data_IF_773302816429
#
_entry.id   IF_773302816429
#
_cell.length_a   1.000
_cell.length_b   1.000
_cell.length_c   1.000
_cell.angle_alpha   90.00
_cell.angle_beta   90.00
_cell.angle_gamma   90.00
#
_symmetry.space_group_name_H-M   'P 1'
#
loop_
_entity.id
_entity.type
_entity.pdbx_description
1 polymer ?
#
# COMPACT_ATOMS: atom_id res chain seq x y z
N UNK A 1 25.53 29.77 10.85
CA UNK A 1 24.86 28.06 11.30
C UNK A 1 24.78 28.40 13.12
N UNK A 2 24.15 28.50 13.97
CA UNK A 2 23.69 28.96 15.06
C UNK A 2 24.65 28.03 15.61
N UNK A 3 25.13 28.10 16.88
CA UNK A 3 26.00 26.93 17.51
C UNK A 3 24.87 26.20 18.30
N UNK A 4 23.52 26.93 18.67
CA UNK A 4 22.85 25.48 19.37
C UNK A 4 22.07 24.85 18.05
N UNK A 5 21.97 24.82 17.15
CA UNK A 5 21.86 24.54 15.77
C UNK A 5 22.78 23.38 15.68
N UNK A 6 23.93 23.34 15.91
CA UNK A 6 24.70 22.43 15.72
C UNK A 6 25.09 21.44 17.00
N UNK A 7 24.76 21.59 18.27
CA UNK A 7 24.74 20.91 19.55
C UNK A 7 23.78 19.87 19.01
N UNK A 8 22.78 20.46 18.33
CA UNK A 8 21.31 19.62 18.61
C UNK A 8 21.09 18.94 17.46
N UNK A 9 21.84 18.76 16.51
CA UNK A 9 22.37 17.76 15.14
C UNK A 9 23.43 17.24 16.25
N UNK A 10 24.15 17.51 16.58
CA UNK A 10 25.37 16.43 17.39
C UNK A 10 24.75 15.39 18.54
N UNK A 11 23.62 16.00 19.21
CA UNK A 11 23.13 15.24 20.17
C UNK A 11 21.83 13.96 19.47
N UNK A 12 21.44 14.30 18.52
CA UNK A 12 20.57 13.12 17.67
C UNK A 12 21.68 12.48 17.52
N UNK A 13 22.13 12.54 16.67
CA UNK A 13 23.68 11.60 15.63
C UNK A 13 24.58 10.88 17.27
N UNK A 14 24.45 11.29 18.20
CA UNK A 14 25.24 10.32 19.70
C UNK A 14 24.22 9.65 20.02
N UNK A 15 22.77 10.01 19.90
CA UNK A 15 21.84 9.02 20.18
C UNK A 15 21.33 7.70 20.02
N UNK A 16 21.52 8.45 17.96
CA UNK A 16 21.42 7.11 17.33
C UNK A 16 23.18 6.00 17.37
N UNK A 17 24.18 6.80 17.72
CA UNK A 17 25.27 5.71 17.94
C UNK A 17 25.46 5.11 19.55
N UNK A 18 24.79 5.52 19.94
CA UNK A 18 25.04 4.89 21.29
C UNK A 18 24.20 3.49 21.67
N UNK A 19 22.86 3.17 20.48
CA UNK A 19 21.96 2.18 21.13
C UNK A 19 22.81 0.76 20.90
N UNK A 20 24.06 0.84 20.54
CA UNK A 20 24.57 -0.52 19.80
C UNK A 20 25.10 -1.72 20.97
N UNK A 21 24.20 -1.85 21.43
CA UNK A 21 24.59 -3.11 22.50
C UNK A 21 23.60 -3.57 23.70
N UNK A 22 21.77 -4.00 23.13
CA UNK A 22 21.52 -4.67 24.21
C UNK A 22 20.74 -5.91 23.19
N UNK A 23 20.91 -6.31 23.37
CA UNK A 23 20.32 -8.58 23.32
C UNK A 23 18.92 -8.39 22.43
N UNK A 24 19.51 -8.98 20.68
CA UNK A 24 18.33 -9.29 20.10
C UNK A 24 17.68 -10.51 20.74
N UNK A 25 16.29 -10.91 20.91
CA UNK A 25 15.96 -12.00 21.01
C UNK A 25 15.79 -12.68 20.02
N UNK A 26 16.76 -14.03 19.50
CA UNK A 26 16.68 -14.36 18.13
C UNK A 26 15.65 -15.55 18.29
N UNK A 27 14.24 -14.60 17.32
CA UNK A 27 13.26 -15.85 16.99
C UNK A 27 13.01 -14.82 15.08
N UNK A 28 14.31 -15.59 14.21
CA UNK A 28 14.59 -15.57 13.29
C UNK A 28 13.52 -16.44 12.35
N UNK A 29 12.43 -16.99 12.69
CA UNK A 29 11.93 -17.73 12.69
C UNK A 29 10.44 -17.59 11.73
N UNK A 30 10.23 -16.11 12.27
CA UNK A 30 8.37 -15.58 12.14
C UNK A 30 8.40 -14.55 10.77
N UNK A 31 9.28 -14.43 9.93
CA UNK A 31 9.18 -13.75 8.43
C UNK A 31 9.74 -14.85 7.63
N UNK A 32 9.44 -16.34 7.68
CA UNK A 32 9.51 -16.88 6.92
C UNK A 32 8.29 -17.82 6.45
N UNK A 33 7.08 -17.80 7.36
CA UNK A 33 5.79 -17.98 6.98
C UNK A 33 4.79 -17.59 5.73
N UNK A 34 4.68 -16.30 6.37
CA UNK A 34 3.42 -15.91 5.42
C UNK A 34 4.33 -15.21 4.37
N UNK A 35 4.96 -14.96 3.55
CA UNK A 35 5.94 -14.45 2.53
C UNK A 35 5.82 -15.63 1.35
N UNK A 36 6.23 -17.20 1.97
CA UNK A 36 6.51 -17.92 0.73
C UNK A 36 5.03 -18.32 -0.18
N UNK A 37 4.49 -18.00 0.59
CA UNK A 37 3.06 -18.18 -0.30
C UNK A 37 2.18 -17.26 -1.29
N UNK A 38 2.95 -16.14 -1.53
CA UNK A 38 2.21 -15.32 -2.57
C UNK A 38 3.42 -14.83 -3.50
N UNK A 39 4.46 -14.74 -3.38
CA UNK A 39 5.49 -14.95 -4.31
C UNK A 39 6.14 -15.89 -5.44
N UNK A 40 4.93 -16.77 -5.24
CA UNK A 40 4.66 -17.92 -6.25
C UNK A 40 3.60 -17.92 -7.08
N UNK A 41 2.44 -16.94 -6.67
CA UNK A 41 0.99 -16.98 -7.61
C UNK A 41 1.45 -15.95 -8.55
N UNK A 42 2.15 -15.06 -8.97
CA UNK A 42 2.69 -14.19 -9.80
C UNK A 42 3.77 -14.08 -10.60
N UNK A 43 3.70 -15.09 -11.35
CA UNK A 43 4.84 -15.00 -12.64
C UNK A 43 5.80 -15.61 -12.86
N UNK A 44 5.75 -17.18 -12.70
CA UNK A 44 6.34 -17.81 -13.64
C UNK A 44 5.49 -19.01 -14.42
N UNK A 45 5.69 -18.84 -16.01
CA UNK A 45 5.01 -19.97 -17.01
C UNK A 45 5.89 -21.45 -17.04
N UNK A 46 5.52 -22.35 -17.10
CA UNK A 46 5.75 -23.33 -17.20
C UNK A 46 5.69 -24.35 -16.24
N UNK A 47 5.26 -26.30 -16.70
CA UNK A 47 5.50 -27.30 -15.83
C UNK A 47 4.89 -27.89 -14.60
N UNK A 48 3.82 -28.38 -14.85
CA UNK A 48 3.28 -29.53 -14.25
C UNK A 48 3.95 -30.39 -13.31
N UNK A 49 2.50 -31.43 -12.82
CA UNK A 49 3.02 -31.63 -11.58
C UNK A 49 1.76 -32.74 -11.32
N UNK A 50 0.99 -33.32 -11.62
CA UNK A 50 0.43 -34.33 -11.48
C UNK A 50 -0.04 -35.35 -10.29
N UNK A 51 -1.12 -35.25 -9.68
CA UNK A 51 -1.02 -36.14 -8.78
C UNK A 51 -2.78 -36.42 -8.46
N UNK A 52 -3.33 -37.65 -9.08
CA UNK A 52 -4.55 -37.96 -8.53
C UNK A 52 -5.82 -38.09 -9.50
N UNK A 53 -5.66 -39.59 -10.49
CA UNK A 53 -6.71 -40.09 -10.82
C UNK A 53 -7.76 -40.00 -10.64
N UNK A 54 -9.14 -39.98 -11.40
CA UNK A 54 -10.27 -40.17 -11.00
C UNK A 54 -11.54 -39.77 -12.13
N UNK A 55 -11.63 -41.15 -12.57
CA UNK A 55 -12.84 -40.82 -13.75
C UNK A 55 -14.03 -39.96 -13.52
N UNK A 56 -14.83 -39.67 -14.38
CA UNK A 56 -16.18 -39.76 -14.63
C UNK A 56 -16.61 -38.41 -14.88
N UNK A 57 -16.98 -38.21 -16.40
CA UNK A 57 -18.37 -37.36 -17.34
C UNK A 57 -18.58 -35.91 -17.36
N UNK A 58 -18.71 -35.87 -19.16
CA UNK A 58 -19.18 -34.49 -19.32
C UNK A 58 -18.87 -34.00 -20.44
N UNK A 59 -18.72 -34.38 -21.24
CA UNK A 59 -18.42 -33.18 -22.91
C UNK A 59 -19.49 -32.32 -22.73
N UNK A 60 -19.27 -30.92 -23.44
CA UNK A 60 -19.54 -29.84 -23.31
C UNK A 60 -18.17 -28.99 -23.85
N UNK A 61 -17.86 -29.69 -25.96
CA UNK A 61 -17.07 -28.98 -26.26
C UNK A 61 -18.05 -27.54 -26.70
N UNK A 62 -18.38 -26.22 -26.68
CA UNK A 62 -18.92 -25.31 -27.53
C UNK A 62 -18.60 -24.23 -27.67
N UNK A 63 -17.80 -23.71 -28.44
CA UNK A 63 -17.75 -22.28 -29.40
C UNK A 63 -17.20 -20.93 -28.27
N UNK A 64 -16.22 -20.77 -28.74
CA UNK A 64 -15.54 -20.08 -29.88
C UNK A 64 -15.53 -18.38 -29.94
N UNK A 65 -14.54 -18.02 -29.82
CA UNK A 65 -13.85 -16.40 -29.63
C UNK A 65 -14.21 -15.61 -28.54
N UNK A 66 -13.05 -15.47 -27.86
CA UNK A 66 -11.91 -14.68 -28.04
C UNK A 66 -10.55 -15.36 -27.39
N UNK A 67 -9.74 -15.92 -27.79
CA UNK A 67 -8.53 -16.11 -27.50
C UNK A 67 -7.61 -14.53 -27.96
N UNK A 68 -6.48 -13.84 -27.16
CA UNK A 68 -5.65 -13.60 -27.03
C UNK A 68 -5.39 -12.59 -27.91
N UNK A 69 -5.52 -10.93 -26.81
CA UNK A 69 -5.35 -9.74 -27.12
C UNK A 69 -5.33 -8.59 -26.16
N UNK A 70 -4.40 -8.33 -25.56
CA UNK A 70 -4.04 -7.14 -24.82
C UNK A 70 -3.05 -7.09 -24.11
N UNK A 71 -1.79 -6.53 -24.20
CA UNK A 71 -0.77 -6.08 -23.20
C UNK A 71 -0.76 -6.56 -22.07
N UNK A 72 0.47 -6.86 -21.24
CA UNK A 72 0.07 -7.33 -19.96
C UNK A 72 -0.18 -6.23 -19.02
N UNK A 73 -0.94 -6.36 -18.14
CA UNK A 73 -1.68 -5.64 -17.23
C UNK A 73 -2.20 -7.13 -15.85
N UNK A 74 -2.20 -6.79 -14.98
CA UNK A 74 -2.55 -7.59 -13.57
C UNK A 74 -4.37 -7.60 -13.93
N UNK A 75 -5.04 -9.08 -14.10
CA UNK A 75 -6.10 -8.83 -14.24
C UNK A 75 -7.38 -8.79 -13.05
N UNK A 76 -7.98 -7.58 -13.62
CA UNK A 76 -8.64 -6.42 -12.89
C UNK A 76 -9.27 -6.41 -11.51
N UNK A 77 -8.68 -6.46 -10.08
CA UNK A 77 -9.11 -6.24 -9.09
C UNK A 77 -9.20 -4.43 -8.36
N UNK A 78 -10.33 -3.77 -7.79
CA UNK A 78 -10.38 -2.50 -7.77
C UNK A 78 -10.86 -1.72 -8.61
N UNK A 79 -10.44 -0.50 -8.43
CA UNK A 79 -10.20 0.43 -9.48
C UNK A 79 -10.37 0.12 -11.17
N UNK A 80 -8.92 -0.80 -11.27
CA UNK A 80 -8.67 -1.23 -12.29
C UNK A 80 -9.58 -2.06 -13.13
N UNK A 81 -10.47 -2.65 -12.23
CA UNK A 81 -11.48 -3.41 -12.90
C UNK A 81 -12.23 -2.49 -13.99
N UNK A 82 -12.89 -1.44 -13.79
CA UNK A 82 -13.70 -0.44 -14.93
C UNK A 82 -13.12 -0.52 -16.20
N UNK A 83 -13.47 -1.39 -17.25
CA UNK A 83 -13.93 -1.36 -18.41
C UNK A 83 -13.77 0.41 -19.31
N UNK A 84 -12.55 0.71 -20.13
CA UNK A 84 -12.65 1.82 -20.71
C UNK A 84 -12.07 1.24 -22.54
N UNK A 85 -12.34 2.43 -23.38
CA UNK A 85 -11.97 2.50 -24.75
C UNK A 85 -10.33 2.49 -24.75
N UNK A 86 -9.82 1.59 -25.57
CA UNK A 86 -8.37 1.12 -25.74
C UNK A 86 -7.86 2.60 -25.99
N UNK A 87 -8.53 3.81 -26.67
CA UNK A 87 -7.75 4.65 -27.05
C UNK A 87 -8.07 6.01 -26.07
N UNK A 88 -8.45 5.13 -25.01
CA UNK A 88 -8.74 6.42 -23.84
C UNK A 88 -7.11 7.13 -23.05
N UNK A 89 -7.38 8.96 -23.45
CA UNK A 89 -6.16 9.14 -22.56
C UNK A 89 -6.46 9.06 -21.17
N UNK A 90 -4.99 8.88 -20.42
CA UNK A 90 -5.01 9.06 -18.76
C UNK A 90 -5.50 10.18 -18.13
N UNK A 91 -6.54 10.66 -17.10
CA UNK A 91 -6.58 11.87 -16.72
C UNK A 91 -5.85 12.19 -15.99
N UNK A 92 -5.33 13.31 -16.01
CA UNK A 92 -4.70 14.33 -14.46
C UNK A 92 -4.62 13.66 -13.43
N UNK A 93 -3.36 14.04 -12.45
CA UNK A 93 -3.79 13.69 -10.98
C UNK A 93 -4.65 14.83 -10.59
N UNK A 94 -5.37 16.29 -11.11
CA UNK A 94 -5.71 16.74 -10.63
C UNK A 94 -7.61 16.65 -10.87
N UNK A 95 -7.70 15.63 -11.77
CA UNK A 95 -8.78 15.33 -12.15
C UNK A 95 -8.89 14.15 -11.57
N UNK A 96 -8.13 13.23 -11.22
CA UNK A 96 -8.43 12.35 -10.17
C UNK A 96 -8.43 13.12 -8.31
N UNK A 97 -7.68 14.08 -8.27
CA UNK A 97 -8.14 14.75 -7.08
C UNK A 97 -9.81 15.04 -7.00
N UNK A 98 -9.65 16.07 -7.93
CA UNK A 98 -11.70 16.48 -8.10
C UNK A 98 -12.67 15.06 -8.30
N UNK A 99 -12.28 13.98 -8.79
CA UNK A 99 -12.84 12.73 -8.52
C UNK A 99 -13.07 12.35 -7.03
N UNK A 100 -11.97 12.48 -6.28
CA UNK A 100 -11.82 12.07 -4.77
C UNK A 100 -12.76 12.88 -4.13
N UNK A 101 -12.38 14.30 -4.35
CA UNK A 101 -13.22 15.36 -3.53
C UNK A 101 -14.73 14.86 -4.03
N UNK A 102 -15.08 15.13 -4.74
CA UNK A 102 -16.55 14.95 -5.59
C UNK A 102 -17.04 13.08 -4.13
N UNK A 103 -16.27 12.08 -4.57
CA UNK A 103 -16.30 10.91 -3.74
C UNK A 103 -16.84 11.41 -1.96
N UNK A 104 -15.97 12.30 -1.56
CA UNK A 104 -15.88 12.48 -0.48
C UNK A 104 -17.28 13.28 0.13
N UNK A 105 -17.65 14.21 -0.93
CA UNK A 105 -18.39 15.29 -0.51
C UNK A 105 -20.11 14.14 -0.59
N UNK A 106 -19.69 13.34 -1.81
CA UNK A 106 -20.75 12.43 -1.73
C UNK A 106 -21.16 11.50 -0.21
N UNK A 107 -19.95 11.31 0.38
CA UNK A 107 -20.26 10.46 1.66
C UNK A 107 -21.24 11.13 2.99
N UNK A 108 -21.43 12.18 2.74
CA UNK A 108 -21.95 13.34 3.46
C UNK A 108 -21.03 13.55 5.04
N UNK A 109 -20.31 13.16 4.53
CA UNK A 109 -19.45 12.89 6.20
C UNK A 109 -17.89 14.27 6.16
N UNK A 110 -18.58 15.18 6.44
CA UNK A 110 -17.97 16.54 6.84
C UNK A 110 -16.65 16.43 7.42
N UNK A 111 -16.15 15.45 8.10
CA UNK A 111 -14.87 15.53 8.74
C UNK A 111 -13.79 14.42 7.86
N UNK A 112 -14.14 14.30 6.81
CA UNK A 112 -13.51 13.71 5.66
C UNK A 112 -12.58 14.95 4.97
N UNK A 113 -11.34 14.67 4.89
CA UNK A 113 -10.71 15.35 3.39
C UNK A 113 -9.47 14.86 2.93
N UNK A 114 -9.07 15.19 2.01
CA UNK A 114 -8.11 14.43 0.79
C UNK A 114 -6.90 15.34 1.37
N UNK A 115 -5.93 14.31 1.67
CA UNK A 115 -4.23 14.47 2.07
C UNK A 115 -3.30 15.25 1.00
N UNK A 116 -3.47 13.83 0.22
CA UNK A 116 -2.43 13.69 -1.06
C UNK A 116 -3.09 12.83 -1.76
N UNK A 117 -2.68 12.81 -3.17
CA UNK A 117 -2.55 12.14 -4.33
C UNK A 117 -1.54 11.48 -5.07
N UNK A 118 -1.57 10.42 -5.24
CA UNK A 118 -0.24 10.02 -5.78
C UNK A 118 -0.69 9.38 -6.99
N UNK A 119 0.30 9.75 -7.95
CA UNK A 119 0.42 9.10 -9.53
C UNK A 119 1.19 7.94 -9.70
N UNK A 120 0.56 6.11 -9.78
CA UNK A 120 1.59 5.78 -10.44
C UNK A 120 1.30 5.02 -11.77
N UNK A 121 1.80 3.68 -12.38
CA UNK A 121 1.91 3.96 -13.71
C UNK A 121 0.17 3.10 -13.72
N UNK A 122 -0.27 1.89 -12.90
CA UNK A 122 -1.35 1.59 -12.96
C UNK A 122 -2.47 2.59 -12.43
N UNK A 123 -2.70 3.21 -11.79
CA UNK A 123 -3.75 3.69 -11.24
C UNK A 123 -3.23 5.29 -10.53
N UNK A 124 -4.12 6.06 -9.80
CA UNK A 124 -3.91 6.89 -9.07
C UNK A 124 -4.30 6.19 -7.38
N UNK A 125 -3.35 6.83 -6.73
CA UNK A 125 -3.73 6.45 -5.21
C UNK A 125 -3.98 8.12 -4.16
N UNK A 126 -4.67 7.58 -3.65
CA UNK A 126 -5.32 8.57 -2.72
C UNK A 126 -5.43 8.57 -1.14
N UNK A 127 -5.35 9.33 -0.30
CA UNK A 127 -5.22 9.58 0.99
C UNK A 127 -6.30 10.31 1.67
N UNK A 128 -6.74 9.66 2.54
CA UNK A 128 -8.39 10.13 3.06
C UNK A 128 -7.74 10.03 4.64
N UNK A 129 -8.24 11.18 5.48
CA UNK A 129 -7.82 11.84 7.18
C UNK A 129 -9.16 12.08 7.18
N UNK A 130 -9.39 11.85 8.80
CA UNK A 130 -10.26 12.68 9.44
C UNK A 130 -9.67 14.12 10.09
N UNK A 131 -10.39 15.14 9.84
CA UNK A 131 -9.98 16.42 10.51
C UNK A 131 -10.01 16.97 11.91
N UNK A 132 -10.87 16.38 12.09
CA UNK A 132 -11.23 16.45 13.94
C UNK A 132 -9.85 15.16 15.06
N UNK A 133 -9.41 14.55 13.82
CA UNK A 133 -8.32 13.35 14.60
C UNK A 133 -7.03 13.48 13.93
N UNK A 134 -7.21 13.93 13.24
CA UNK A 134 -5.76 13.83 12.54
C UNK A 134 -5.36 12.76 11.78
N UNK A 135 -5.65 11.61 12.18
CA UNK A 135 -5.92 10.24 11.85
C UNK A 135 -5.82 10.01 10.52
N UNK A 136 -5.52 8.93 9.73
CA UNK A 136 -6.27 8.81 8.39
C UNK A 136 -7.08 7.62 8.04
N UNK A 137 -7.79 8.20 7.41
CA UNK A 137 -9.21 7.39 7.67
C UNK A 137 -9.28 6.04 6.69
N UNK A 138 -8.55 6.53 6.09
CA UNK A 138 -8.83 4.82 4.64
C UNK A 138 -8.13 5.62 3.03
N UNK A 139 -7.82 4.57 1.91
CA UNK A 139 -6.96 4.61 0.89
C UNK A 139 -7.97 4.74 0.14
N UNK A 140 -7.83 5.07 -1.48
CA UNK A 140 -8.56 4.81 -2.57
C UNK A 140 -7.69 4.93 -3.32
N UNK A 141 -8.25 3.89 -4.41
CA UNK A 141 -7.69 4.02 -6.08
C UNK A 141 -8.46 4.55 -6.97
N UNK A 142 -7.90 5.26 -7.61
CA UNK A 142 -8.70 6.30 -9.02
C UNK A 142 -8.07 5.69 -10.27
N UNK A 143 -8.92 4.75 -11.20
CA UNK A 143 -8.58 4.02 -12.52
C UNK A 143 -7.76 5.45 -13.17
N UNK A 144 -7.01 5.15 -13.80
CA UNK A 144 -6.09 6.06 -14.64
C UNK A 144 -7.01 6.84 -15.77
N UNK A 145 -8.53 5.82 -16.29
CA UNK A 145 -8.45 5.90 -17.68
C UNK A 145 -10.30 6.54 -17.54
N UNK A 146 -10.68 6.11 -16.59
CA UNK A 146 -12.33 5.87 -15.94
C UNK A 146 -12.12 7.57 -15.20
N UNK A 147 -11.29 7.53 -14.09
CA UNK A 147 -11.62 8.18 -13.12
C UNK A 147 -12.14 7.34 -11.62
N UNK A 148 -12.66 6.13 -12.00
CA UNK A 148 -13.25 5.20 -11.06
C UNK A 148 -13.09 5.19 -9.96
N UNK A 149 -13.62 5.10 -8.66
CA UNK A 149 -13.13 4.83 -7.43
C UNK A 149 -13.29 3.66 -6.36
N UNK A 150 -12.29 3.43 -6.11
CA UNK A 150 -12.77 2.19 -4.94
C UNK A 150 -11.62 1.46 -4.49
N UNK A 151 -11.92 1.43 -3.02
CA UNK A 151 -11.11 1.10 -1.75
C UNK A 151 -9.43 0.95 -2.28
N UNK A 152 -8.40 1.44 -1.72
CA UNK A 152 -7.38 0.22 -1.80
C UNK A 152 -7.42 -0.97 -1.33
N UNK A 153 -6.99 -1.85 -1.86
CA UNK A 153 -7.01 -3.18 -1.56
C UNK A 153 -5.67 -3.96 -0.44
N UNK A 154 -6.01 -4.48 0.56
CA UNK A 154 -4.74 -5.31 1.36
C UNK A 154 -5.17 -4.41 2.86
N UNK A 155 -3.97 -3.40 3.12
CA UNK A 155 -4.11 -2.61 4.61
C UNK A 155 -5.30 -2.21 4.76
N UNK A 156 -5.82 -1.48 4.03
CA UNK A 156 -7.20 -0.34 4.38
C UNK A 156 -8.04 -1.73 4.17
N UNK A 157 -8.28 -2.52 3.84
CA UNK A 157 -9.47 -3.91 3.57
C UNK A 157 -9.09 -4.69 5.21
N UNK A 158 -7.85 -4.85 5.16
CA UNK A 158 -7.87 -6.09 6.48
C UNK A 158 -7.21 -5.53 7.72
N UNK A 159 -6.38 -4.59 7.96
CA UNK A 159 -6.19 -4.17 8.71
C UNK A 159 -6.83 -2.37 9.60
N UNK A 160 -7.90 -1.64 8.56
CA UNK A 160 -8.47 -1.07 9.01
C UNK A 160 -9.72 -1.05 9.39
N UNK A 161 -9.50 -0.64 11.21
CA UNK A 161 -10.30 -1.08 12.21
C UNK A 161 -11.50 -0.47 12.32
N UNK A 162 -11.73 0.84 11.63
CA UNK A 162 -13.18 1.98 11.40
C UNK A 162 -13.71 1.79 9.90
N UNK A 163 -12.71 1.94 8.85
CA UNK A 163 -13.93 1.98 7.80
C UNK A 163 -13.38 1.06 7.13
N UNK A 164 -12.47 -0.20 7.71
CA UNK A 164 -12.24 -1.28 6.54
C UNK A 164 -13.55 -2.59 6.91
N UNK A 165 -13.88 -3.34 6.07
CA UNK A 165 -14.94 -4.12 5.77
C UNK A 165 -15.07 -5.31 7.40
N UNK A 166 -13.96 -5.42 7.35
CA UNK A 166 -13.48 -6.66 8.59
C UNK A 166 -13.94 -5.30 9.68
N UNK A 167 -13.76 -4.40 9.91
CA UNK A 167 -14.11 -3.82 11.17
C UNK A 167 -15.34 -4.40 12.05
N UNK A 168 -14.78 -4.65 13.14
CA UNK A 168 -16.20 -5.05 14.25
C UNK A 168 -16.33 -3.92 14.93
N UNK A 169 -16.06 -2.73 14.79
CA UNK A 169 -16.82 -1.40 15.27
C UNK A 169 -16.12 -1.45 16.38
N UNK A 170 -14.90 -1.65 17.01
CA UNK A 170 -14.21 -1.77 18.25
C UNK A 170 -13.01 -1.46 17.86
N UNK A 171 -12.69 0.06 18.46
CA UNK A 171 -11.05 0.53 18.06
C UNK A 171 -10.21 -0.01 19.64
N UNK A 172 -9.64 -1.34 18.95
CA UNK A 172 -8.99 -1.55 19.95
C UNK A 172 -7.36 -1.04 19.81
N UNK A 173 -6.72 -0.06 20.76
CA UNK A 173 -5.50 0.66 21.10
C UNK A 173 -4.29 -0.51 20.23
N UNK A 174 -3.69 0.34 18.90
CA UNK A 174 -2.34 -0.12 18.45
C UNK A 174 -1.46 -0.95 19.57
N UNK A 175 -0.61 -1.85 19.42
CA UNK A 175 0.33 -2.28 20.06
C UNK A 175 1.31 -2.20 19.59
N UNK A 176 1.76 -1.46 18.62
CA UNK A 176 2.75 -1.35 17.27
C UNK A 176 2.75 0.25 17.61
N UNK A 177 4.05 0.87 18.02
CA UNK A 177 4.04 2.25 18.20
C UNK A 177 4.74 2.59 16.47
N UNK A 178 4.42 4.33 16.49
CA UNK A 178 5.02 4.86 15.00
C UNK A 178 6.90 4.35 15.22
N UNK A 179 6.83 4.45 16.30
CA UNK A 179 8.92 4.27 15.95
C UNK A 179 9.06 2.87 15.54
N UNK A 180 8.06 1.70 16.16
CA UNK A 180 8.25 0.14 16.03
C UNK A 180 8.26 -0.35 14.38
N UNK A 181 6.86 0.56 14.08
CA UNK A 181 6.65 0.69 12.43
C UNK A 181 7.56 1.19 11.70
N UNK A 182 8.02 1.97 11.73
CA UNK A 182 9.29 2.91 11.27
C UNK A 182 10.25 1.93 11.31
N UNK A 183 10.86 1.08 12.56
CA UNK A 183 11.69 0.06 12.74
C UNK A 183 11.68 -1.09 11.58
N UNK A 184 10.49 -1.48 11.62
CA UNK A 184 10.01 -2.73 11.19
C UNK A 184 10.03 -2.62 9.37
N UNK A 185 9.74 -1.70 9.30
CA UNK A 185 9.56 -0.91 7.42
C UNK A 185 11.23 -0.93 7.20
N UNK A 186 12.10 -0.55 7.98
CA UNK A 186 13.14 -0.20 7.55
C UNK A 186 13.71 -1.56 6.87
N UNK A 187 13.45 -2.42 8.25
CA UNK A 187 14.14 -3.52 8.21
C UNK A 187 13.67 -4.30 7.21
N UNK A 188 12.43 -4.54 6.75
CA UNK A 188 12.39 -4.67 5.19
C UNK A 188 12.85 -3.92 4.08
N UNK A 189 12.68 -2.86 4.28
CA UNK A 189 13.47 -2.02 3.10
C UNK A 189 14.91 -2.57 3.11
N UNK A 190 15.85 -2.66 4.05
CA UNK A 190 17.04 -3.30 4.09
C UNK A 190 17.26 -4.50 3.03
N UNK A 191 16.53 -5.28 3.46
CA UNK A 191 16.65 -6.66 2.84
C UNK A 191 15.98 -6.55 1.53
N UNK A 192 14.70 -6.58 1.10
CA UNK A 192 14.33 -6.99 0.00
C UNK A 192 13.88 -5.12 -1.04
N UNK A 193 14.09 -4.48 -0.97
CA UNK A 193 14.93 -3.16 -1.35
C UNK A 193 16.30 -2.36 -1.21
N UNK A 194 17.50 -3.12 -0.73
CA UNK A 194 18.38 -2.37 -0.47
C UNK A 194 18.85 -0.64 -1.52
N UNK A 195 19.34 0.58 -0.32
CA UNK A 195 19.65 1.67 -0.99
C UNK A 195 17.91 2.18 -0.68
N UNK A 196 17.10 1.90 -0.39
CA UNK A 196 15.42 2.73 0.20
C UNK A 196 15.86 2.95 1.43
N UNK A 197 14.94 3.99 1.95
CA UNK A 197 14.63 4.26 3.44
C UNK A 197 12.98 4.63 3.92
N UNK A 198 12.97 4.14 4.46
CA UNK A 198 11.22 4.80 5.21
C UNK A 198 11.53 6.00 5.93
N UNK A 199 10.25 7.10 4.48
CA UNK A 199 9.76 7.99 5.68
C UNK A 199 9.11 8.20 6.75
N UNK A 200 8.47 9.10 6.78
CA UNK A 200 7.74 9.31 8.37
C UNK A 200 6.46 8.15 7.92
N UNK A 201 5.97 7.44 9.18
CA UNK A 201 4.61 6.61 9.24
C UNK A 201 3.54 7.97 9.62
N UNK A 202 2.55 7.60 8.49
CA UNK A 202 1.47 8.23 8.73
C UNK A 202 0.39 7.28 9.62
N UNK A 203 0.03 7.65 10.31
CA UNK A 203 -1.42 6.63 11.24
C UNK A 203 -2.47 6.41 10.88
N UNK A 204 -2.86 4.92 10.41
CA UNK A 204 -4.25 4.79 10.10
C UNK A 204 -5.02 4.27 11.50
N UNK A 205 -6.12 3.57 11.38
CA UNK A 205 -7.02 2.93 12.10
C UNK A 205 -6.37 1.53 12.17
N UNK A 206 -5.31 1.20 13.17
CA UNK A 206 -5.10 -0.31 13.48
C UNK A 206 -3.46 -0.46 12.20
N UNK A 207 -2.98 0.67 11.68
CA UNK A 207 -1.75 0.44 11.23
C UNK A 207 -1.59 1.50 10.47
N UNK A 208 0.18 1.87 9.85
CA UNK A 208 0.60 2.63 9.74
C UNK A 208 0.82 2.85 7.83
N UNK A 209 0.73 3.95 7.09
CA UNK A 209 1.12 3.82 6.24
C UNK A 209 2.72 4.58 5.80
N UNK A 210 3.53 4.34 5.07
CA UNK A 210 4.99 4.95 4.85
C UNK A 210 5.61 4.57 3.50
N UNK A 211 5.71 5.86 2.93
CA UNK A 211 6.84 6.24 1.87
C UNK A 211 7.85 5.49 1.81
N UNK A 212 8.22 4.82 0.87
CA UNK A 212 9.34 4.07 0.71
C UNK A 212 10.01 5.56 -0.51
N UNK A 213 11.66 5.87 0.46
CA UNK A 213 12.74 7.04 -0.46
C UNK A 213 13.65 6.05 -1.43
N UNK A 214 13.75 6.63 -2.38
CA UNK A 214 15.13 5.99 -2.83
C UNK A 214 15.91 7.82 -2.84
N UNK A 215 16.81 8.08 -2.74
CA UNK A 215 17.97 8.97 -3.03
C UNK A 215 17.08 10.05 -2.01
N UNK A 216 16.01 10.21 -1.32
CA UNK A 216 15.55 11.21 -0.68
C UNK A 216 13.80 11.61 -1.16
N UNK A 217 13.71 10.94 -2.66
CA UNK A 217 12.40 10.88 -3.12
C UNK A 217 11.46 9.73 -3.06
N UNK A 218 10.63 9.91 -3.18
CA UNK A 218 9.38 8.83 -3.13
C UNK A 218 9.30 8.29 -4.27
N UNK A 219 9.41 6.65 -3.88
CA UNK A 219 9.38 5.64 -4.79
C UNK A 219 8.63 4.27 -5.02
N UNK A 220 7.86 4.68 -3.82
CA UNK A 220 6.77 3.71 -3.80
C UNK A 220 6.59 3.48 -2.29
N UNK A 221 5.90 2.56 -1.48
CA UNK A 221 4.73 3.13 -0.17
C UNK A 221 5.01 1.26 0.28
N UNK A 222 4.69 1.01 1.11
CA UNK A 222 4.24 0.12 2.46
C UNK A 222 3.33 0.30 3.38
N UNK A 223 2.48 -0.66 4.54
CA UNK A 223 2.03 -0.53 5.72
C UNK A 223 2.86 -1.24 6.03
N UNK A 224 2.50 -1.02 7.75
CA UNK A 224 2.71 -1.80 8.97
C UNK A 224 1.77 -1.79 9.71
N UNK A 225 1.36 -3.17 9.86
CA UNK A 225 0.20 -3.48 10.84
C UNK A 225 0.41 -3.02 12.12
N UNK A 226 -0.78 -2.38 12.84
CA UNK A 226 -0.46 -1.55 14.42
C UNK A 226 -0.19 -2.52 15.28
N UNK A 227 -1.07 -3.86 15.15
CA UNK A 227 -0.80 -4.98 16.22
C UNK A 227 0.11 -5.83 16.10
N UNK A 228 0.16 -6.57 14.83
CA UNK A 228 1.00 -7.76 14.58
C UNK A 228 2.75 -6.94 14.14
N UNK A 229 3.03 -5.76 13.65
CA UNK A 229 3.82 -5.10 12.76
C UNK A 229 4.37 -5.90 11.66
N UNK A 230 3.41 -6.91 11.13
CA UNK A 230 3.72 -7.27 10.03
C UNK A 230 3.83 -6.00 8.67
N UNK A 231 4.57 -6.06 7.76
CA UNK A 231 4.73 -5.56 6.63
C UNK A 231 4.57 -5.85 5.49
N UNK A 232 3.46 -4.73 4.89
CA UNK A 232 2.91 -5.17 3.66
C UNK A 232 3.70 -4.29 2.40
N UNK A 233 4.32 -4.59 0.97
CA UNK A 233 4.79 -3.67 0.34
C UNK A 233 3.90 -3.55 -0.99
N UNK A 234 3.73 -1.85 -1.07
CA UNK A 234 2.59 -1.80 -2.40
C UNK A 234 2.82 -2.00 -4.01
N UNK A 235 3.55 -3.24 -3.87
CA UNK A 235 4.13 -3.37 -5.37
C UNK A 235 3.07 -3.48 -6.34
N UNK A 236 1.85 -3.37 -6.01
CA UNK A 236 0.92 -3.63 -6.99
C UNK A 236 0.14 -1.85 -7.83
N UNK A 237 0.47 -0.93 -7.35
CA UNK A 237 0.48 0.16 -7.50
C UNK A 237 1.42 0.60 -8.93
N UNK A 238 2.51 0.09 -9.16
CA UNK A 238 3.65 0.00 -10.23
C UNK A 238 4.75 1.26 -10.10
N UNK A 239 5.10 1.72 -11.35
CA UNK A 239 5.63 2.49 -10.91
C UNK A 239 5.52 4.09 -10.53
N UNK A 240 6.12 4.34 -9.40
CA UNK A 240 6.01 5.79 -9.30
C UNK A 240 6.26 7.04 -10.03
N UNK A 241 5.12 7.91 -10.31
CA UNK A 241 5.54 8.81 -11.16
C UNK A 241 5.50 10.52 -10.54
N UNK A 242 5.03 10.49 -9.71
CA UNK A 242 4.55 12.14 -9.05
C UNK A 242 3.37 12.15 -7.93
N UNK A 243 3.64 12.89 -6.46
CA UNK A 243 2.76 13.70 -5.83
C UNK A 243 1.87 14.52 -6.26
N UNK A 244 1.11 14.52 -5.22
CA UNK A 244 0.40 16.14 -5.35
C UNK A 244 0.00 15.99 -4.21
N UNK A 245 0.50 16.87 -2.96
CA UNK A 245 -0.02 17.27 -2.08
C UNK A 245 -1.45 18.07 -2.27
N UNK A 246 -1.92 17.83 -1.17
CA UNK A 246 -3.91 18.33 -1.34
C UNK A 246 -4.02 20.13 0.13
N UNK A 247 -2.74 20.11 0.48
CA UNK A 247 -2.97 20.57 1.86
C UNK A 247 -3.47 22.10 1.78
#
# INVERSE_FOLDING_TARGET
MNLKIIVAIAAVLAVLGAGYAVAVPANAGFLNGMMGGFSNMMGNGGMMGNYGTGNGYGSMMGNGNSMMGGSGGCGGYGADAAGYDGNATPVTIEKAKESVEKYLNSTGNADLELTEVMEFSNHFYAEVKEKSTGVHAFELLVNKYTGAIAPEMGPNMMWNTKYGPMSSGTEAAASVTKEQALKNAQVYLDKELPGTNAEDAEAFYGYYTIHVLRDGKVSGMLSVSGYTGAVWYHGWHGEFIKILDVG
#
